data_IF_195870004526
#
_entry.id   IF_195870004526
#
_cell.length_a   1.000
_cell.length_b   1.000
_cell.length_c   1.000
_cell.angle_alpha   90.00
_cell.angle_beta   90.00
_cell.angle_gamma   90.00
#
_symmetry.space_group_name_H-M   'P 1'
#
loop_
_entity.id
_entity.type
_entity.pdbx_description
1 polymer ?
#
# COMPACT_ATOMS: atom_id res chain seq x y z
N UNK A 1 15.54 5.59 -19.24
CA UNK A 1 14.54 6.80 -19.53
C UNK A 1 13.81 6.93 -18.82
N UNK A 2 13.99 7.81 -17.92
CA UNK A 2 13.04 8.22 -17.07
C UNK A 2 11.76 9.52 -18.09
N UNK A 3 10.89 8.74 -18.43
CA UNK A 3 9.14 9.15 -18.77
C UNK A 3 8.95 10.34 -17.84
N UNK A 4 9.13 11.64 -18.38
CA UNK A 4 8.54 12.70 -17.76
C UNK A 4 7.21 12.79 -17.92
N UNK A 5 6.46 12.22 -16.96
CA UNK A 5 5.03 12.35 -16.89
C UNK A 5 5.17 12.98 -15.89
N UNK A 6 4.15 14.40 -16.55
CA UNK A 6 3.35 15.15 -15.44
C UNK A 6 2.22 14.71 -14.58
N UNK A 7 2.35 15.45 -13.29
CA UNK A 7 1.27 14.96 -12.81
C UNK A 7 -0.58 14.95 -12.77
N UNK A 8 -0.28 15.82 -13.81
CA UNK A 8 -1.63 15.84 -14.90
C UNK A 8 -1.96 14.41 -15.52
N UNK A 9 -0.71 13.78 -15.41
CA UNK A 9 -0.88 12.53 -16.79
C UNK A 9 -1.22 11.39 -15.53
N UNK A 10 -0.50 11.42 -14.94
CA UNK A 10 -0.51 10.57 -13.74
C UNK A 10 -1.66 10.12 -12.69
N UNK A 11 -2.07 11.05 -12.24
CA UNK A 11 -3.64 11.48 -12.21
C UNK A 11 -4.92 10.77 -12.58
N UNK A 12 -4.07 10.85 -14.35
CA UNK A 12 -5.20 10.23 -15.05
C UNK A 12 -5.16 8.72 -15.19
N UNK A 13 -3.72 8.49 -15.02
CA UNK A 13 -2.98 6.53 -15.24
C UNK A 13 -4.03 5.87 -13.51
N UNK A 14 -3.47 6.77 -13.29
CA UNK A 14 -3.99 6.09 -11.49
C UNK A 14 -6.00 5.95 -11.62
N UNK A 15 -6.46 6.83 -11.85
CA UNK A 15 -7.95 6.99 -12.67
C UNK A 15 -8.11 5.52 -13.22
N UNK A 16 -7.32 5.70 -14.57
CA UNK A 16 -7.47 4.58 -15.08
C UNK A 16 -7.31 3.14 -14.62
N UNK A 17 -6.09 2.98 -13.85
CA UNK A 17 -5.53 1.95 -12.93
C UNK A 17 -6.76 1.54 -12.14
N UNK A 18 -6.95 1.76 -11.31
CA UNK A 18 -7.95 1.75 -10.38
C UNK A 18 -9.74 1.58 -11.07
N UNK A 19 -10.23 2.21 -12.04
CA UNK A 19 -11.57 2.24 -12.54
C UNK A 19 -12.30 2.79 -11.74
N UNK A 20 -11.60 4.09 -11.58
CA UNK A 20 -12.54 5.23 -10.79
C UNK A 20 -13.73 5.73 -11.83
N UNK A 21 -15.00 5.46 -11.33
CA UNK A 21 -15.75 5.71 -12.59
C UNK A 21 -16.74 6.69 -11.87
N UNK A 22 -16.36 7.35 -10.59
CA UNK A 22 -17.07 8.78 -10.39
C UNK A 22 -16.35 9.11 -9.16
N UNK A 23 -16.88 10.40 -8.62
CA UNK A 23 -16.36 10.59 -7.12
C UNK A 23 -17.07 11.02 -6.43
N UNK A 24 -16.92 10.94 -5.24
CA UNK A 24 -15.59 10.73 -4.21
C UNK A 24 -15.36 9.04 -4.35
N UNK A 25 -14.14 9.05 -4.69
CA UNK A 25 -13.81 7.48 -4.14
C UNK A 25 -11.84 7.42 -3.21
N UNK A 26 -12.33 6.14 -2.63
CA UNK A 26 -11.03 6.16 -1.86
C UNK A 26 -10.54 4.59 -1.86
N UNK A 27 -9.55 4.32 -3.03
CA UNK A 27 -8.66 3.05 -2.96
C UNK A 27 -7.77 2.91 -1.52
N UNK A 28 -7.63 1.61 -1.23
CA UNK A 28 -6.84 1.43 -0.25
C UNK A 28 -6.22 0.34 -0.66
N UNK A 29 -4.70 0.72 -0.35
CA UNK A 29 -3.72 -0.05 -1.00
C UNK A 29 -2.96 -0.60 0.32
N UNK A 30 -2.12 -1.86 0.36
CA UNK A 30 -1.14 -2.46 1.60
C UNK A 30 -0.07 -1.93 1.33
N UNK A 31 1.09 -1.86 2.38
CA UNK A 31 2.58 -1.01 2.29
C UNK A 31 3.04 -1.69 0.86
N UNK A 32 2.74 -2.97 0.79
CA UNK A 32 3.27 -3.48 -0.94
C UNK A 32 2.75 -2.90 -1.91
N UNK A 33 1.39 -2.23 -1.87
CA UNK A 33 1.06 -1.54 -3.07
C UNK A 33 -0.48 -2.46 -3.63
N UNK A 34 -0.84 -3.90 -2.64
CA UNK A 34 -1.66 -4.82 -2.91
C UNK A 34 -2.74 -4.03 -2.62
N UNK A 35 -3.75 -4.19 -3.28
CA UNK A 35 -5.26 -3.61 -3.00
C UNK A 35 -5.94 -4.50 -1.97
N UNK A 36 -6.54 -3.50 -0.58
CA UNK A 36 -6.95 -3.95 -0.15
C UNK A 36 -8.43 -3.82 0.21
N UNK A 37 -9.10 -2.24 -0.17
CA UNK A 37 -10.37 -2.00 -0.17
C UNK A 37 -10.30 -1.17 -1.89
N UNK A 38 -11.61 -1.65 -2.30
CA UNK A 38 -11.36 -0.60 -4.16
C UNK A 38 -12.43 0.23 -4.19
N UNK A 39 -13.42 -0.07 -2.87
CA UNK A 39 -14.33 1.57 -2.50
C UNK A 39 -14.33 2.00 -0.75
N UNK A 40 -13.80 2.26 -0.32
CA UNK A 40 -13.04 2.79 0.47
C UNK A 40 -14.09 3.77 1.37
N UNK A 41 -14.72 4.72 0.57
CA UNK A 41 -15.61 5.63 0.23
C UNK A 41 -16.85 4.95 0.90
N UNK A 42 -17.23 3.44 0.68
CA UNK A 42 -18.44 3.01 0.89
C UNK A 42 -18.21 2.22 2.51
N UNK A 43 -17.10 1.58 2.30
CA UNK A 43 -16.84 1.19 4.00
C UNK A 43 -16.58 2.01 5.20
N UNK A 44 -16.01 3.54 5.09
CA UNK A 44 -16.06 4.89 5.46
C UNK A 44 -17.42 4.96 6.00
N UNK A 45 -18.28 5.20 4.61
CA UNK A 45 -19.99 5.52 4.98
C UNK A 45 -20.60 4.64 6.20
N UNK A 46 -20.19 3.38 6.24
CA UNK A 46 -20.93 1.86 6.79
C UNK A 46 -20.63 2.04 7.76
N UNK A 47 -19.11 1.93 8.26
CA UNK A 47 -18.30 1.78 9.25
C UNK A 47 -17.87 2.70 9.94
N UNK A 48 -17.66 3.71 9.52
CA UNK A 48 -16.66 4.54 10.05
C UNK A 48 -15.47 4.42 10.42
N UNK A 49 -14.78 5.18 11.53
CA UNK A 49 -13.46 5.08 11.56
C UNK A 49 -13.04 3.04 11.70
N UNK A 50 -14.52 2.49 12.05
CA UNK A 50 -13.77 1.16 12.27
C UNK A 50 -12.97 0.35 10.90
N UNK A 51 -13.55 1.21 9.53
CA UNK A 51 -13.14 0.76 8.35
C UNK A 51 -11.89 1.16 8.34
N UNK A 52 -10.81 1.95 8.80
CA UNK A 52 -10.07 2.19 8.49
C UNK A 52 -8.89 0.79 9.86
N UNK A 53 -9.61 0.82 10.68
CA UNK A 53 -9.19 -0.15 11.82
C UNK A 53 -8.88 -1.43 11.08
N UNK A 54 -10.17 -1.76 10.11
CA UNK A 54 -10.26 -2.80 9.54
C UNK A 54 -8.92 -3.28 8.50
N UNK A 55 -8.85 -2.26 7.62
CA UNK A 55 -7.77 -2.24 7.06
C UNK A 55 -6.02 -2.30 7.03
N UNK A 56 -5.85 -1.88 8.64
CA UNK A 56 -4.90 -1.73 9.60
C UNK A 56 -4.92 -3.63 10.22
N UNK A 57 -5.94 -4.20 10.30
CA UNK A 57 -6.09 -5.58 10.89
C UNK A 57 -5.63 -6.62 9.39
N UNK A 58 -6.09 -5.71 8.27
CA UNK A 58 -5.94 -6.88 6.97
C UNK A 58 -4.37 -6.71 6.17
N UNK A 59 -3.64 -5.66 6.58
CA UNK A 59 -2.43 -5.35 6.30
C UNK A 59 -1.50 -6.34 7.07
N UNK A 60 -1.55 -6.13 8.34
CA UNK A 60 -1.33 -7.52 9.40
C UNK A 60 -1.06 -9.07 9.00
N UNK A 61 -2.19 -8.78 8.46
CA UNK A 61 -2.41 -10.46 7.84
C UNK A 61 -2.08 -10.83 6.20
N UNK A 62 -1.95 -9.46 5.54
CA UNK A 62 -1.08 -9.77 4.31
C UNK A 62 0.87 -9.31 4.36
N UNK A 63 0.81 -8.87 5.10
CA UNK A 63 2.49 -8.49 5.56
C UNK A 63 2.71 -9.55 6.85
N UNK A 64 2.12 -10.07 7.24
CA UNK A 64 2.15 -11.90 7.54
C UNK A 64 2.81 -12.33 6.60
N UNK A 65 3.62 -12.07 6.08
CA UNK A 65 4.80 -13.09 4.98
C UNK A 65 5.01 -14.19 6.34
N UNK A 66 4.12 -15.34 6.58
CA UNK A 66 4.93 -16.91 7.20
C UNK A 66 6.44 -16.48 6.97
N UNK A 67 7.50 -16.55 7.89
CA UNK A 67 8.52 -16.35 7.56
C UNK A 67 8.55 -17.90 6.13
N UNK A 68 9.00 -17.96 4.95
CA UNK A 68 9.15 -18.65 4.23
C UNK A 68 10.23 -19.64 4.69
N UNK A 69 9.94 -20.74 5.84
CA UNK A 69 10.71 -21.42 6.45
C UNK A 69 11.13 -22.50 5.22
N UNK A 70 12.75 -22.69 4.91
CA UNK A 70 13.64 -23.51 4.52
C UNK A 70 13.78 -24.55 5.43
N UNK A 71 13.82 -25.56 4.39
CA UNK A 71 14.10 -27.11 4.96
C UNK A 71 15.34 -27.36 4.00
N UNK A 72 16.68 -26.84 4.08
CA UNK A 72 17.56 -27.49 3.13
C UNK A 72 17.52 -28.96 3.15
N UNK A 73 17.73 -29.51 1.55
CA UNK A 73 17.82 -30.76 1.74
C UNK A 73 16.78 -31.54 1.85
N UNK A 74 15.40 -31.24 2.42
CA UNK A 74 14.34 -31.53 2.68
C UNK A 74 13.43 -31.71 1.29
N UNK A 75 13.04 -32.56 0.38
CA UNK A 75 11.72 -32.47 -0.03
C UNK A 75 10.56 -33.27 -0.32
N UNK A 76 10.02 -32.40 -1.22
CA UNK A 76 8.14 -32.59 -1.14
C UNK A 76 8.24 -34.12 -1.38
N UNK A 77 7.36 -35.14 -1.16
CA UNK A 77 7.53 -36.70 -2.08
C UNK A 77 5.79 -36.19 -2.93
N UNK A 78 4.99 -35.40 -2.95
CA UNK A 78 4.26 -35.53 -3.29
C UNK A 78 4.47 -34.07 -4.85
N UNK A 79 5.32 -33.10 -4.78
CA UNK A 79 5.47 -32.18 -5.92
C UNK A 79 6.94 -32.18 -5.82
N UNK A 80 7.76 -33.02 -5.61
CA UNK A 80 9.43 -33.12 -5.83
C UNK A 80 9.63 -31.52 -5.12
N UNK A 81 9.47 -30.84 -4.89
CA UNK A 81 9.69 -29.27 -4.22
C UNK A 81 11.10 -29.49 -3.29
N UNK A 82 12.25 -29.10 -3.71
CA UNK A 82 13.38 -28.98 -2.74
C UNK A 82 14.38 -28.04 -3.06
N UNK A 83 14.65 -27.26 -1.92
CA UNK A 83 14.61 -27.27 -0.68
C UNK A 83 12.70 -27.64 -0.46
N UNK A 84 12.02 -27.77 0.46
CA UNK A 84 10.79 -27.69 0.83
C UNK A 84 10.85 -26.47 1.55
N UNK A 85 9.77 -25.58 1.35
CA UNK A 85 9.44 -23.95 1.36
C UNK A 85 7.43 -24.06 2.16
N UNK A 86 7.87 -23.31 3.28
CA UNK A 86 6.41 -23.18 4.30
C UNK A 86 6.65 -24.76 5.27
N UNK A 87 5.45 -24.80 5.84
CA UNK A 87 4.93 -25.60 6.60
C UNK A 87 5.41 -26.74 5.84
N UNK A 88 6.19 -27.78 6.59
CA UNK A 88 6.75 -29.21 6.63
C UNK A 88 6.18 -30.10 6.90
N UNK A 89 5.16 -30.92 6.44
CA UNK A 89 4.32 -32.10 7.29
C UNK A 89 4.80 -33.40 7.13
N UNK A 90 5.28 -34.10 8.32
CA UNK A 90 6.13 -35.26 8.12
C UNK A 90 5.34 -36.62 8.14
N UNK A 91 5.53 -37.57 7.85
CA UNK A 91 4.89 -38.98 8.15
C UNK A 91 5.49 -39.37 9.31
N UNK A 92 4.79 -39.87 10.16
CA UNK A 92 5.28 -40.50 11.48
C UNK A 92 5.65 -42.16 11.15
N UNK A 93 4.97 -42.79 9.83
CA UNK A 93 5.31 -44.27 9.33
C UNK A 93 6.16 -44.64 8.50
N UNK A 94 5.92 -43.22 7.30
CA UNK A 94 6.87 -43.50 6.07
C UNK A 94 8.10 -43.05 6.71
N UNK A 95 8.95 -43.39 6.09
CA UNK A 95 10.74 -43.31 6.14
C UNK A 95 10.66 -41.71 5.09
N UNK A 96 11.97 -41.08 5.75
CA UNK A 96 11.58 -39.36 5.06
C UNK A 96 10.70 -38.82 4.13
N UNK A 97 9.92 -39.25 4.62
CA UNK A 97 8.59 -38.75 3.61
C UNK A 97 7.67 -37.36 4.24
N UNK A 98 8.03 -36.66 3.74
CA UNK A 98 7.64 -34.96 3.98
C UNK A 98 6.69 -34.37 2.75
N UNK A 99 5.52 -33.90 3.41
CA UNK A 99 5.11 -32.64 2.55
C UNK A 99 4.81 -31.51 2.57
N UNK A 100 4.82 -30.29 1.40
CA UNK A 100 4.09 -29.36 1.85
C UNK A 100 2.71 -29.73 1.88
N UNK A 101 2.18 -27.84 2.81
CA UNK A 101 0.87 -27.71 3.03
C UNK A 101 0.25 -28.01 1.91
N UNK A 102 -0.14 -27.43 0.42
CA UNK A 102 -0.39 -27.75 -1.00
C UNK A 102 -0.18 -29.47 -1.08
N UNK A 103 0.64 -30.42 -0.80
CA UNK A 103 0.61 -31.74 -1.04
C UNK A 103 -0.42 -32.49 0.05
N UNK A 104 -0.40 -32.07 1.76
CA UNK A 104 -0.99 -32.63 2.55
C UNK A 104 -2.14 -32.66 1.94
N UNK A 105 -2.96 -31.24 1.64
CA UNK A 105 -4.41 -30.82 1.00
C UNK A 105 -4.91 -32.62 0.23
N UNK A 106 -3.72 -32.85 -0.63
CA UNK A 106 -4.11 -34.17 -1.20
C UNK A 106 -4.18 -35.46 -0.74
N UNK A 107 -4.41 -35.24 0.57
CA UNK A 107 -4.08 -36.67 1.22
C UNK A 107 -2.81 -37.89 1.38
N UNK A 108 -2.52 -38.14 2.52
CA UNK A 108 -1.85 -39.72 2.22
C UNK A 108 -2.43 -40.12 3.87
N UNK A 109 -2.12 -41.93 3.08
CA UNK A 109 -2.15 -43.24 3.86
C UNK A 109 -1.87 -42.77 5.16
N UNK A 110 -1.48 -42.75 5.71
CA UNK A 110 -1.20 -42.11 7.03
C UNK A 110 -1.16 -40.87 7.52
N UNK A 111 -1.09 -40.82 9.05
CA UNK A 111 -1.30 -39.30 9.78
C UNK A 111 -0.02 -38.92 9.18
N UNK A 112 0.07 -37.50 9.69
CA UNK A 112 0.98 -36.20 8.82
C UNK A 112 1.33 -35.49 10.17
N UNK A 113 1.98 -35.38 10.79
CA UNK A 113 2.17 -34.27 11.86
C UNK A 113 3.49 -33.09 11.24
N UNK A 114 3.08 -31.91 11.54
CA UNK A 114 3.71 -30.37 11.32
C UNK A 114 5.19 -30.45 12.08
N UNK A 115 6.09 -30.75 11.37
CA UNK A 115 7.33 -30.28 11.95
C UNK A 115 7.39 -28.95 12.76
N UNK A 116 7.56 -28.71 13.80
CA UNK A 116 8.08 -27.21 14.39
C UNK A 116 9.22 -26.36 13.67
N UNK A 117 8.85 -24.93 13.43
CA UNK A 117 9.78 -24.14 12.34
C UNK A 117 11.12 -23.58 13.45
N UNK A 118 11.30 -23.97 14.56
CA UNK A 118 12.39 -24.16 15.33
C UNK A 118 13.79 -24.72 14.63
N UNK A 119 13.20 -26.05 13.87
CA UNK A 119 14.37 -26.18 12.97
C UNK A 119 14.33 -26.14 11.64
N UNK A 120 13.55 -24.64 10.84
CA UNK A 120 13.84 -24.63 9.49
C UNK A 120 14.53 -23.28 9.70
N UNK A 121 15.50 -23.24 8.36
CA UNK A 121 16.35 -21.65 8.99
C UNK A 121 15.77 -20.45 7.62
N UNK A 122 15.91 -19.33 8.01
CA UNK A 122 15.40 -18.34 6.98
C UNK A 122 16.44 -17.82 6.39
N UNK A 123 16.61 -18.79 5.14
CA UNK A 123 17.82 -18.41 3.95
C UNK A 123 17.61 -17.05 3.64
N UNK A 124 18.14 -16.11 3.94
CA UNK A 124 18.08 -14.84 3.14
C UNK A 124 18.37 -15.19 1.49
N UNK A 125 19.51 -15.98 0.99
CA UNK A 125 19.80 -15.98 -0.29
C UNK A 125 18.70 -16.44 -0.83
N UNK A 126 17.63 -17.68 -0.27
CA UNK A 126 17.13 -17.86 -1.39
C UNK A 126 15.81 -17.96 -1.52
N UNK A 127 15.24 -16.75 -1.26
CA UNK A 127 14.26 -15.58 -1.23
C UNK A 127 14.53 -15.12 -2.16
N UNK A 128 15.59 -15.07 -2.77
CA UNK A 128 16.39 -13.99 -3.79
C UNK A 128 16.09 -15.01 -5.13
N UNK A 129 16.16 -15.99 -4.48
CA UNK A 129 15.86 -17.06 -6.19
C UNK A 129 14.99 -17.78 -6.21
N UNK A 130 14.05 -17.65 -5.26
CA UNK A 130 12.08 -17.79 -5.44
C UNK A 130 11.62 -17.16 -5.81
N UNK A 131 11.66 -16.11 -6.89
CA UNK A 131 11.23 -15.25 -7.53
C UNK A 131 10.43 -15.76 -8.85
N UNK A 132 9.37 -16.40 -8.30
CA UNK A 132 8.17 -16.67 -8.94
C UNK A 132 6.76 -16.73 -7.96
N UNK A 133 6.97 -15.98 -6.72
CA UNK A 133 5.67 -15.12 -6.71
C UNK A 133 6.28 -13.59 -6.98
N UNK A 134 6.01 -13.05 -7.71
CA UNK A 134 5.79 -11.69 -7.53
C UNK A 134 5.06 -11.05 -7.04
N UNK A 135 5.20 -11.07 -5.58
CA UNK A 135 4.53 -9.60 -4.86
C UNK A 135 5.03 -8.53 -5.81
N UNK A 136 4.52 -7.73 -6.12
CA UNK A 136 4.94 -6.68 -7.01
C UNK A 136 5.21 -5.89 -6.40
N UNK A 137 6.36 -5.39 -5.38
CA UNK A 137 6.41 -4.04 -4.35
C UNK A 137 6.37 -3.11 -5.67
N UNK A 138 5.31 -2.48 -4.79
CA UNK A 138 5.02 -0.89 -5.64
C UNK A 138 5.83 -0.07 -5.39
N UNK A 139 6.34 0.60 -5.95
CA UNK A 139 7.31 1.68 -5.49
C UNK A 139 6.61 2.97 -5.49
N UNK A 140 5.84 3.37 -4.52
CA UNK A 140 4.96 4.00 -4.10
C UNK A 140 5.19 5.55 -5.50
N UNK A 141 6.35 5.97 -5.49
CA UNK A 141 6.90 6.43 -6.73
C UNK A 141 6.34 6.84 -8.03
N UNK A 142 6.07 5.33 -8.14
CA UNK A 142 5.70 4.66 -9.79
C UNK A 142 4.47 4.92 -9.84
N UNK A 143 3.60 5.16 -8.58
CA UNK A 143 1.65 5.43 -8.59
C UNK A 143 2.11 6.96 -8.56
N UNK A 144 2.76 7.45 -7.36
CA UNK A 144 2.00 8.54 -7.04
C UNK A 144 3.09 9.77 -6.93
N UNK A 145 4.38 10.05 -7.72
CA UNK A 145 5.13 10.31 -8.33
C UNK A 145 6.23 10.57 -7.06
N UNK A 146 7.34 11.37 -7.09
CA UNK A 146 8.63 11.35 -5.83
C UNK A 146 8.19 12.11 -4.73
N UNK A 147 7.68 13.22 -4.91
CA UNK A 147 7.10 14.19 -4.03
C UNK A 147 5.73 14.62 -3.79
N UNK A 148 5.28 14.68 -2.29
CA UNK A 148 3.33 14.71 -2.71
C UNK A 148 3.50 16.10 -1.73
N UNK A 149 2.96 16.91 -1.51
CA UNK A 149 2.67 17.49 -0.64
C UNK A 149 1.71 17.54 0.68
N UNK A 150 2.06 18.57 1.76
CA UNK A 150 1.15 18.72 2.77
C UNK A 150 0.77 20.31 2.84
N UNK A 151 -0.18 21.01 3.70
CA UNK A 151 -0.72 21.91 4.07
C UNK A 151 0.15 22.33 5.20
N UNK A 152 0.62 23.78 5.06
CA UNK A 152 1.38 24.33 6.40
C UNK A 152 0.95 25.46 6.61
N UNK A 153 -0.32 25.79 7.83
CA UNK A 153 0.05 26.70 8.23
C UNK A 153 0.76 28.09 8.37
N UNK A 154 1.55 28.55 7.76
CA UNK A 154 2.46 30.10 8.06
C UNK A 154 1.44 30.95 7.10
N UNK A 155 1.09 32.00 7.89
CA UNK A 155 -0.06 33.90 7.52
C UNK A 155 0.48 33.78 5.75
N UNK A 156 -0.77 34.00 5.88
CA UNK A 156 -1.02 35.01 4.24
C UNK A 156 -0.63 34.44 3.28
N UNK A 157 -0.21 33.15 3.29
CA UNK A 157 -0.41 32.21 1.88
C UNK A 157 -0.03 30.77 1.92
N UNK A 158 -0.72 30.35 1.24
CA UNK A 158 -0.80 29.05 1.40
C UNK A 158 0.19 28.70 0.82
N UNK A 159 1.12 27.96 1.93
CA UNK A 159 2.58 27.55 1.91
C UNK A 159 2.30 25.71 1.66
N UNK A 160 2.61 25.33 0.62
CA UNK A 160 2.37 23.45 0.63
C UNK A 160 3.89 23.18 1.32
N UNK A 161 4.75 22.41 2.37
CA UNK A 161 5.26 21.58 2.22
C UNK A 161 5.77 20.35 1.11
N UNK A 162 6.24 20.28 0.36
CA UNK A 162 6.89 19.13 -0.02
C UNK A 162 7.25 18.37 1.21
N UNK A 163 7.09 16.82 0.49
CA UNK A 163 7.68 15.55 1.63
C UNK A 163 7.61 14.62 0.35
N UNK A 164 9.20 14.01 0.97
CA UNK A 164 9.57 12.57 -0.18
C UNK A 164 8.40 11.64 0.06
N UNK A 165 8.35 10.62 -1.11
CA UNK A 165 7.31 9.75 -0.99
C UNK A 165 7.86 8.89 -0.22
N UNK A 166 8.99 8.75 0.16
CA UNK A 166 9.23 7.80 1.59
C UNK A 166 8.52 7.67 2.74
N UNK A 167 7.83 8.85 2.89
CA UNK A 167 7.15 9.39 3.85
C UNK A 167 6.32 8.19 3.53
N UNK A 168 5.73 7.29 3.10
CA UNK A 168 4.05 6.85 2.68
C UNK A 168 5.11 4.91 3.21
N UNK A 169 6.42 5.11 3.35
CA UNK A 169 7.11 3.49 3.52
C UNK A 169 6.78 2.58 4.43
N UNK A 170 6.12 1.44 4.44
CA UNK A 170 5.73 0.42 5.49
C UNK A 170 4.02 1.25 6.10
N UNK A 171 3.21 1.79 5.39
CA UNK A 171 2.23 2.60 5.29
C UNK A 171 0.92 1.87 4.21
N UNK A 172 -0.15 1.44 5.30
CA UNK A 172 -1.46 1.65 3.83
C UNK A 172 -1.99 2.77 3.31
N UNK A 173 -2.14 2.89 2.04
CA UNK A 173 -1.97 4.26 1.92
C UNK A 173 -3.55 4.11 1.07
N UNK A 174 -4.73 5.21 1.30
CA UNK A 174 -5.57 5.80 0.53
C UNK A 174 -5.51 6.60 -0.50
N UNK A 175 -6.00 5.59 -1.31
CA UNK A 175 -5.79 7.11 -2.60
C UNK A 175 -6.83 7.66 -2.61
N UNK A 176 -7.66 9.01 -2.19
CA UNK A 176 -8.69 9.42 -2.31
C UNK A 176 -8.72 10.57 -3.55
N UNK A 177 -9.62 10.18 -4.43
CA UNK A 177 -10.07 11.26 -5.56
C UNK A 177 -11.23 11.54 -5.28
N UNK A 178 -10.85 13.06 -5.66
CA UNK A 178 -11.90 14.32 -5.29
C UNK A 178 -12.02 15.46 -5.56
N UNK A 179 -12.95 15.75 -5.68
CA UNK A 179 -12.93 17.22 -6.49
C UNK A 179 -13.83 18.66 -5.69
N UNK A 180 -13.63 20.34 -5.42
CA UNK A 180 -13.91 20.95 -4.96
C UNK A 180 -15.60 21.18 -5.29
N UNK A 181 -15.65 20.98 -6.52
CA UNK A 181 -16.92 21.25 -7.67
C UNK A 181 -17.78 20.42 -7.11
N UNK A 182 -17.68 18.79 -6.66
CA UNK A 182 -18.57 17.54 -6.91
C UNK A 182 -18.84 17.80 -5.23
N UNK A 183 -20.41 17.95 -5.22
CA UNK A 183 -21.56 17.72 -4.32
C UNK A 183 -21.63 16.70 -3.18
N UNK A 184 -21.80 15.41 -3.99
CA UNK A 184 -21.26 14.47 -2.87
C UNK A 184 -20.00 14.05 -1.94
N UNK A 185 -18.85 14.42 -3.07
CA UNK A 185 -17.38 15.05 -2.46
C UNK A 185 -17.38 15.76 -1.08
N UNK A 186 -17.87 16.89 -1.45
CA UNK A 186 -18.21 17.52 0.03
C UNK A 186 -18.85 17.56 0.75
N UNK A 187 -19.82 16.49 0.93
CA UNK A 187 -20.36 15.69 1.88
C UNK A 187 -19.37 15.00 2.53
N UNK A 188 -18.46 13.79 1.92
CA UNK A 188 -18.00 12.77 2.33
C UNK A 188 -16.80 13.33 3.01
N UNK A 189 -16.02 14.13 2.20
CA UNK A 189 -14.34 14.75 3.25
C UNK A 189 -14.48 14.80 4.19
N UNK A 190 -15.78 16.10 5.09
CA UNK A 190 -15.83 16.05 6.78
C UNK A 190 -16.02 14.47 7.27
N UNK A 191 -16.71 13.52 6.85
CA UNK A 191 -16.71 12.37 7.41
C UNK A 191 -15.19 11.67 7.09
N UNK A 192 -14.65 11.57 6.53
CA UNK A 192 -13.23 11.13 6.06
C UNK A 192 -12.36 11.19 7.07
N UNK A 193 -12.32 13.10 7.20
CA UNK A 193 -11.41 13.54 8.12
C UNK A 193 -11.59 13.33 9.16
N UNK A 194 -13.20 13.44 9.89
CA UNK A 194 -13.27 12.21 11.24
C UNK A 194 -13.15 11.90 11.28
N UNK A 195 -12.92 10.37 10.51
CA UNK A 195 -12.42 9.01 10.51
C UNK A 195 -11.21 9.05 10.91
N UNK A 196 -10.57 9.92 10.34
CA UNK A 196 -9.28 9.66 10.09
C UNK A 196 -8.41 10.34 11.35
N UNK A 197 -9.17 11.35 11.90
CA UNK A 197 -8.32 12.10 13.05
C UNK A 197 -8.60 11.36 14.31
N UNK A 198 -9.69 10.65 14.35
CA UNK A 198 -10.54 9.49 15.72
C UNK A 198 -9.63 8.46 15.97
N UNK A 199 -9.06 7.98 14.76
CA UNK A 199 -7.78 6.70 14.83
C UNK A 199 -6.56 7.23 15.06
N UNK A 200 -6.18 8.88 14.75
CA UNK A 200 -4.81 8.91 14.29
C UNK A 200 -3.95 8.25 16.07
N UNK A 201 -4.52 8.37 16.72
CA UNK A 201 -3.07 7.46 18.04
C UNK A 201 -3.47 6.37 17.90
N UNK A 202 -4.02 5.42 17.43
CA UNK A 202 -4.16 4.13 17.07
C UNK A 202 -3.13 3.25 15.82
N UNK A 203 -3.16 4.56 14.47
CA UNK A 203 -2.49 4.44 13.39
C UNK A 203 -0.76 4.19 13.69
N UNK A 204 -0.63 4.79 14.99
CA UNK A 204 1.18 4.59 14.92
C UNK A 204 1.75 5.07 13.91
N UNK A 205 1.26 5.86 12.90
CA UNK A 205 2.41 6.13 11.49
C UNK A 205 1.67 5.23 10.71
N UNK A 206 1.08 3.86 10.87
CA UNK A 206 0.90 3.07 9.69
C UNK A 206 -0.43 3.36 8.15
N UNK A 207 -0.99 4.08 8.20
CA UNK A 207 -1.90 4.58 7.77
C UNK A 207 -2.05 6.39 7.39
N UNK A 208 -1.87 6.75 6.03
CA UNK A 208 -1.90 7.75 5.23
C UNK A 208 -2.87 7.97 4.39
N UNK A 209 -3.24 9.13 3.69
CA UNK A 209 -4.23 9.52 3.06
C UNK A 209 -3.54 9.89 1.81
N UNK A 210 -3.55 9.93 0.46
CA UNK A 210 -3.21 10.81 -0.49
C UNK A 210 -4.51 11.18 -1.33
N UNK A 211 -4.54 13.01 -1.28
CA UNK A 211 -6.06 13.14 -2.35
C UNK A 211 -5.47 13.48 -3.53
N UNK A 212 -6.00 13.02 -4.64
CA UNK A 212 -5.80 13.28 -6.00
C UNK A 212 -6.72 13.57 -6.61
N UNK A 213 -6.78 15.13 -7.04
CA UNK A 213 -7.61 16.36 -7.44
C UNK A 213 -7.59 16.08 -8.57
N UNK A 214 -8.98 16.06 -9.19
CA UNK A 214 -9.80 16.27 -9.99
C UNK A 214 -10.67 18.07 -10.59
N UNK A 215 -9.96 19.10 -10.05
CA UNK A 215 -9.95 19.86 -9.94
C UNK A 215 -9.29 20.61 -11.11
N UNK A 216 -10.24 21.67 -11.30
CA UNK A 216 -10.06 21.90 -12.95
C UNK A 216 -8.94 22.91 -12.65
N UNK A 217 -8.70 23.45 -11.79
CA UNK A 217 -7.95 25.14 -11.41
C UNK A 217 -7.11 25.00 -9.86
N UNK A 218 -6.40 25.74 -9.84
CA UNK A 218 -5.41 25.75 -8.93
C UNK A 218 -5.86 26.17 -7.52
N UNK A 219 -6.86 27.20 -7.62
CA UNK A 219 -7.68 28.13 -6.62
C UNK A 219 -8.61 27.15 -6.11
N UNK A 220 -9.14 26.40 -6.81
CA UNK A 220 -10.18 25.33 -6.24
C UNK A 220 -9.49 23.97 -5.73
N UNK A 221 -8.66 23.77 -5.78
CA UNK A 221 -7.55 22.55 -5.43
C UNK A 221 -7.33 23.26 -3.82
N UNK A 222 -7.01 24.57 -4.20
CA UNK A 222 -5.86 25.04 -3.15
C UNK A 222 -7.24 25.29 -2.16
N UNK A 223 -8.39 25.82 -1.79
CA UNK A 223 -9.66 25.88 -1.19
C UNK A 223 -9.98 24.58 -0.50
N UNK A 224 -10.11 23.84 -0.97
CA UNK A 224 -10.28 22.30 -0.97
C UNK A 224 -9.30 21.68 0.00
N UNK A 225 -8.74 21.31 -0.46
CA UNK A 225 -6.99 20.70 0.12
C UNK A 225 -7.08 21.13 1.63
N UNK A 226 -6.88 22.58 1.65
CA UNK A 226 -6.57 22.74 3.26
C UNK A 226 -7.52 22.69 4.18
N UNK A 227 -8.64 22.13 3.78
CA UNK A 227 -9.61 20.76 4.64
C UNK A 227 -9.54 19.45 5.21
N UNK A 228 -8.41 19.62 4.65
CA UNK A 228 -8.11 17.98 4.63
C UNK A 228 -6.49 17.73 5.57
N UNK A 229 -6.55 16.73 6.43
CA UNK A 229 -5.36 16.78 7.31
C UNK A 229 -4.46 15.53 6.84
N UNK A 230 -4.39 15.38 5.62
CA UNK A 230 -3.83 14.72 5.05
C UNK A 230 -2.87 15.24 4.06
N UNK A 231 -1.84 13.84 3.24
CA UNK A 231 -1.30 14.51 1.60
C UNK A 231 -1.68 14.68 0.56
N UNK A 232 -1.42 15.63 -0.49
CA UNK A 232 -2.16 15.46 -1.92
C UNK A 232 -0.71 15.29 -2.69
N UNK A 233 -1.29 14.62 -3.78
CA UNK A 233 -0.16 14.79 -5.01
C UNK A 233 -0.12 16.52 -5.64
N UNK A 234 0.94 17.30 -5.67
CA UNK A 234 0.65 18.46 -5.98
C UNK A 234 -0.23 19.08 -7.55
N UNK A 235 -0.57 20.02 -7.72
CA UNK A 235 -1.50 20.05 -8.37
C UNK A 235 -1.51 20.28 -9.65
N UNK A 236 -0.22 20.65 -10.43
CA UNK A 236 0.40 21.11 -11.25
C UNK A 236 2.02 20.47 -10.89
N UNK A 237 3.03 19.91 -12.19
CA UNK A 237 3.77 19.13 -12.34
C UNK A 237 4.80 20.12 -11.67
N UNK A 238 5.46 20.22 -10.53
CA UNK A 238 6.20 20.91 -9.72
C UNK A 238 7.31 19.93 -8.73
N UNK A 239 7.42 18.91 -9.35
CA UNK A 239 8.31 17.30 -8.70
C UNK A 239 9.75 18.49 -9.56
N UNK A 240 9.72 19.56 -9.58
CA UNK A 240 11.29 20.39 -10.12
C UNK A 240 11.37 21.71 -10.22
N UNK A 241 10.28 22.42 -9.27
CA UNK A 241 10.50 23.93 -9.50
C UNK A 241 11.58 24.59 -8.83
N UNK A 242 11.76 23.77 -7.18
CA UNK A 242 12.90 23.98 -6.31
C UNK A 242 14.20 23.56 -6.90
N UNK A 243 14.59 22.67 -7.16
CA UNK A 243 15.74 21.73 -7.28
C UNK A 243 16.26 23.24 -8.52
N UNK A 244 15.93 23.47 -9.21
CA UNK A 244 16.65 24.46 -10.58
C UNK A 244 16.95 26.29 -9.53
N UNK A 245 15.63 26.24 -8.61
CA UNK A 245 16.19 27.55 -8.02
C UNK A 245 17.41 27.61 -7.16
N UNK A 246 17.88 26.49 -6.83
CA UNK A 246 18.77 26.47 -5.73
C UNK A 246 19.99 26.70 -6.40
N UNK A 247 19.85 25.84 -7.41
CA UNK A 247 20.89 25.80 -8.24
C UNK A 247 21.69 26.88 -9.20
N UNK A 248 20.78 27.74 -9.56
CA UNK A 248 20.95 29.28 -10.09
C UNK A 248 21.51 30.40 -8.65
N UNK A 249 21.52 29.81 -7.87
CA UNK A 249 22.22 30.99 -6.37
C UNK A 249 23.61 30.54 -5.92
N UNK A 250 23.51 29.08 -6.80
CA UNK A 250 25.17 29.01 -6.22
C UNK A 250 26.31 28.38 -7.66
N UNK A 251 26.31 29.63 -8.49
CA UNK A 251 26.94 29.76 -9.81
C UNK A 251 27.15 31.22 -9.69
#
# INVERSE_FOLDING_TARGET
>A
MNSFILDRDRKKSLSEKFKVEGIPTLVVLSADGNLLSPDGSNDITSKGSDAIRSWLKDESKSSAVQPEYLWPGVSCNGCQMNPLVGERHKCSTCDDYNLCSACQKKGHEHELTIVPDTLATVSKLFLLFNRRASKMTTKWSDLLGENLIEANARQDSIIYRHVPISELDNKVVGIYFSAHWCGPCRNFTPKLAKCYEEVQSELQDRFEIVFVSSDQDEKSFDEYFQTMPWKAMPFSGSSNAFINQTISLLR
#
